data_IF_944699056436
#
_entry.id   IF_944699056436
#
_cell.length_a   1.000
_cell.length_b   1.000
_cell.length_c   1.000
_cell.angle_alpha   90.00
_cell.angle_beta   90.00
_cell.angle_gamma   90.00
#
_symmetry.space_group_name_H-M   'P 1'
#
loop_
_entity.id
_entity.type
_entity.pdbx_description
1 polymer ?
#
# COMPACT_ATOMS: atom_id res chain seq x y z
N UNK A 1 -16.58 -21.81 -7.15
CA UNK A 1 -17.15 -22.01 -8.32
C UNK A 1 -17.74 -20.64 -8.92
N UNK A 2 -18.37 -19.60 -8.46
CA UNK A 2 -18.92 -18.27 -8.48
C UNK A 2 -16.98 -17.29 -8.78
N UNK A 3 -16.43 -17.85 -8.59
CA UNK A 3 -14.93 -17.00 -8.65
C UNK A 3 -14.35 -17.57 -10.19
N UNK A 4 -15.06 -17.96 -10.21
CA UNK A 4 -14.38 -18.80 -11.70
C UNK A 4 -15.06 -18.31 -13.12
N UNK A 5 -16.19 -17.96 -12.81
CA UNK A 5 -17.50 -17.25 -13.80
C UNK A 5 -17.34 -15.80 -13.85
N UNK A 6 -16.90 -14.98 -12.46
CA UNK A 6 -16.80 -13.81 -12.84
C UNK A 6 -15.24 -13.42 -13.61
N UNK A 7 -14.50 -14.28 -13.40
CA UNK A 7 -13.70 -13.91 -14.67
C UNK A 7 -13.59 -13.96 -15.83
N UNK A 8 -14.87 -13.67 -16.19
CA UNK A 8 -15.57 -13.52 -17.59
C UNK A 8 -15.95 -12.04 -18.26
N UNK A 9 -16.90 -11.49 -16.92
CA UNK A 9 -16.93 -10.21 -17.03
C UNK A 9 -15.82 -9.23 -15.93
N UNK A 10 -14.91 -8.41 -16.01
CA UNK A 10 -14.28 -7.58 -15.52
C UNK A 10 -13.55 -7.82 -14.17
N UNK A 11 -13.21 -9.00 -14.28
CA UNK A 11 -12.56 -10.11 -13.12
C UNK A 11 -12.23 -8.24 -11.82
N UNK A 12 -11.34 -7.29 -12.61
CA UNK A 12 -11.13 -6.44 -11.70
C UNK A 12 -11.92 -5.04 -11.16
N UNK A 13 -13.02 -5.12 -11.78
CA UNK A 13 -14.24 -4.26 -11.26
C UNK A 13 -15.15 -5.25 -10.11
N UNK A 14 -15.40 -5.92 -9.82
CA UNK A 14 -16.09 -7.42 -9.36
C UNK A 14 -14.88 -7.10 -8.34
N UNK A 15 -13.46 -7.36 -8.79
CA UNK A 15 -12.21 -8.03 -7.31
C UNK A 15 -12.32 -6.27 -6.76
N UNK A 16 -12.46 -5.43 -7.37
CA UNK A 16 -11.87 -3.99 -6.43
C UNK A 16 -13.59 -3.84 -5.23
N UNK A 17 -14.81 -3.98 -6.20
CA UNK A 17 -15.67 -3.61 -5.01
C UNK A 17 -15.68 -4.55 -3.82
N UNK A 18 -15.74 -5.77 -3.70
CA UNK A 18 -15.08 -6.92 -2.96
C UNK A 18 -14.18 -6.17 -2.20
N UNK A 19 -12.67 -6.22 -2.53
CA UNK A 19 -11.91 -5.30 -1.78
C UNK A 19 -12.23 -4.03 -1.13
N UNK A 20 -13.02 -3.40 -1.57
CA UNK A 20 -13.21 -1.76 -0.95
C UNK A 20 -13.75 -2.11 0.02
N UNK A 21 -15.37 -2.70 -0.08
CA UNK A 21 -16.12 -3.32 0.66
C UNK A 21 -15.49 -3.53 2.30
N UNK A 22 -14.37 -4.76 1.73
CA UNK A 22 -14.00 -5.26 3.35
C UNK A 22 -12.76 -4.41 3.34
N UNK A 23 -11.93 -3.62 3.11
CA UNK A 23 -11.20 -2.60 3.27
C UNK A 23 -11.76 -2.03 4.57
N UNK A 24 -12.99 -0.89 4.08
CA UNK A 24 -13.74 -0.23 4.73
C UNK A 24 -14.19 -0.93 5.96
N UNK A 25 -14.70 -1.95 6.37
CA UNK A 25 -14.95 -3.12 7.61
C UNK A 25 -13.84 -3.20 8.27
N UNK A 26 -12.22 -3.00 7.43
CA UNK A 26 -11.37 -3.37 8.35
C UNK A 26 -10.99 -1.94 9.27
N UNK A 27 -11.20 -1.16 8.23
CA UNK A 27 -10.93 -0.19 8.83
C UNK A 27 -11.49 0.25 10.15
N UNK A 28 -12.46 -0.02 10.61
CA UNK A 28 -13.86 0.10 11.96
C UNK A 28 -15.09 0.47 11.21
N UNK A 29 -15.40 0.86 9.85
CA UNK A 29 -16.39 1.28 9.42
C UNK A 29 -17.92 0.05 9.87
N UNK A 30 -19.53 0.39 10.18
CA UNK A 30 -20.32 -0.29 9.94
C UNK A 30 -20.10 -1.44 8.56
N UNK A 31 -21.39 -2.10 8.33
CA UNK A 31 -21.62 -2.51 7.40
C UNK A 31 -22.44 -1.29 6.31
N UNK A 32 -23.90 -0.54 6.94
CA UNK A 32 -24.10 0.48 6.48
C UNK A 32 -23.27 1.63 6.03
N UNK A 33 -22.32 2.04 6.97
CA UNK A 33 -21.38 2.84 6.43
C UNK A 33 -20.64 2.60 5.03
N UNK A 34 -20.14 1.80 5.33
CA UNK A 34 -19.31 0.93 4.36
C UNK A 34 -20.23 0.52 2.69
N UNK A 35 -21.30 0.12 2.77
CA UNK A 35 -22.32 0.32 2.10
C UNK A 35 -22.59 1.67 1.49
N UNK A 36 -22.84 2.17 2.17
CA UNK A 36 -23.50 3.96 1.52
C UNK A 36 -21.62 4.59 0.94
N UNK A 37 -20.69 4.76 1.78
CA UNK A 37 -19.60 4.72 0.70
C UNK A 37 -19.21 4.90 -0.60
N UNK A 38 -19.38 3.07 -0.50
CA UNK A 38 -19.34 2.54 -1.86
C UNK A 38 -20.23 3.16 -2.86
N UNK A 39 -21.38 3.55 -2.73
CA UNK A 39 -22.60 3.83 -3.25
C UNK A 39 -22.50 5.27 -4.03
N UNK A 40 -21.92 6.47 -2.60
CA UNK A 40 -21.67 7.33 -3.34
C UNK A 40 -20.54 7.97 -3.79
N UNK A 41 -19.48 6.82 -4.12
CA UNK A 41 -18.52 6.41 -4.71
C UNK A 41 -18.50 6.24 -6.51
N UNK A 42 -19.65 5.20 -6.55
CA UNK A 42 -20.12 5.07 -7.70
C UNK A 42 -21.10 5.24 -8.16
N UNK A 43 -22.01 6.58 -7.81
CA UNK A 43 -23.51 7.11 -8.06
C UNK A 43 -23.31 7.95 -9.21
N UNK A 44 -21.76 7.77 -9.50
CA UNK A 44 -21.41 8.36 -11.57
C UNK A 44 -22.08 7.36 -12.33
N UNK A 45 -21.94 6.27 -11.85
CA UNK A 45 -22.55 4.91 -12.64
C UNK A 45 -23.62 4.78 -13.14
N UNK A 46 -24.70 5.49 -12.72
CA UNK A 46 -25.79 5.82 -12.95
C UNK A 46 -26.12 5.93 -14.46
N UNK A 47 -26.67 5.11 -15.24
CA UNK A 47 -27.57 4.83 -16.34
C UNK A 47 -26.13 3.81 -17.01
N UNK A 48 -25.16 3.52 -16.41
CA UNK A 48 -24.07 3.07 -17.19
C UNK A 48 -24.81 1.30 -16.98
N UNK A 49 -23.76 0.61 -18.31
CA UNK A 49 -23.77 -1.19 -18.10
C UNK A 49 -23.10 -1.60 -16.91
N UNK A 50 -22.29 -0.82 -15.74
CA UNK A 50 -21.87 -1.22 -15.10
C UNK A 50 -22.19 -1.19 -13.82
N UNK A 51 -23.51 -0.48 -13.17
CA UNK A 51 -25.17 -0.53 -12.86
C UNK A 51 -24.69 -1.34 -11.79
N UNK A 52 -25.47 -2.73 -12.63
CA UNK A 52 -26.03 -3.93 -12.49
C UNK A 52 -24.70 -4.66 -11.85
N UNK A 53 -23.37 -4.45 -12.62
CA UNK A 53 -22.38 -5.80 -12.06
C UNK A 53 -22.19 -4.90 -10.58
N UNK A 54 -22.29 -3.82 -10.30
CA UNK A 54 -21.65 -3.12 -8.95
C UNK A 54 -22.60 -3.81 -7.93
N UNK A 55 -23.88 -3.75 -8.30
CA UNK A 55 -25.05 -3.98 -7.24
C UNK A 55 -24.93 -5.74 -7.08
N UNK A 56 -24.23 -6.37 -8.23
CA UNK A 56 -24.20 -8.24 -8.01
C UNK A 56 -22.96 -8.41 -7.19
N UNK A 57 -22.14 -7.66 -7.10
CA UNK A 57 -20.33 -7.74 -6.38
C UNK A 57 -20.74 -7.09 -5.01
N UNK A 58 -21.51 -6.19 -5.04
CA UNK A 58 -21.83 -5.88 -3.61
C UNK A 58 -22.91 -7.07 -2.55
N UNK A 59 -23.65 -7.37 -3.29
CA UNK A 59 -24.91 -8.12 -2.59
C UNK A 59 -24.43 -9.37 -2.47
N UNK A 60 -23.54 -10.11 -3.44
CA UNK A 60 -22.79 -11.12 -3.46
C UNK A 60 -21.81 -11.07 -2.65
N UNK A 61 -21.58 -10.46 -1.86
CA UNK A 61 -20.11 -9.86 -0.85
C UNK A 61 -20.43 -9.82 -0.03
N UNK A 62 -21.54 -8.87 0.23
CA UNK A 62 -22.58 -8.98 1.62
C UNK A 62 -22.97 -10.32 2.25
N UNK A 63 -23.85 -10.95 0.91
CA UNK A 63 -24.48 -12.35 1.49
C UNK A 63 -23.37 -12.83 2.15
N UNK A 64 -22.13 -13.23 1.58
CA UNK A 64 -20.85 -14.04 1.80
C UNK A 64 -20.56 -13.83 3.42
N UNK A 65 -20.71 -12.98 3.53
CA UNK A 65 -20.07 -12.51 4.56
C UNK A 65 -21.16 -12.42 6.18
N UNK A 66 -22.49 -13.01 5.66
CA UNK A 66 -23.60 -12.43 6.55
C UNK A 66 -24.18 -11.27 6.73
N UNK A 67 -24.16 -10.05 5.89
CA UNK A 67 -23.89 -8.54 5.90
C UNK A 67 -24.57 -8.26 5.08
N UNK A 68 -26.07 -9.16 4.62
CA UNK A 68 -26.54 -8.49 3.33
C UNK A 68 -27.61 -7.24 3.68
N UNK A 69 -27.49 -6.18 3.32
CA UNK A 69 -28.51 -5.06 3.62
C UNK A 69 -30.14 -5.44 2.79
N UNK A 70 -31.13 -5.16 3.03
CA UNK A 70 -31.96 -5.02 2.49
C UNK A 70 -32.45 -4.60 1.28
N UNK A 71 -31.82 -2.98 0.84
CA UNK A 71 -31.63 -2.23 0.31
C UNK A 71 -30.74 -2.89 -1.05
N UNK A 72 -29.57 -3.48 -0.39
CA UNK A 72 -28.52 -3.74 -1.91
C UNK A 72 -29.33 -5.09 -2.22
N UNK A 73 -30.24 -6.25 -1.45
CA UNK A 73 -30.67 -7.28 -1.62
C UNK A 73 -31.72 -6.80 -3.17
N UNK A 74 -32.98 -5.87 -2.57
CA UNK A 74 -33.85 -5.41 -3.27
C UNK A 74 -33.12 -4.57 -5.07
N UNK A 75 -32.08 -4.10 -4.67
CA UNK A 75 -31.09 -3.50 -5.94
C UNK A 75 -31.17 -4.40 -7.04
N UNK A 76 -30.25 -5.25 -6.40
CA UNK A 76 -29.52 -6.48 -7.23
C UNK A 76 -30.67 -7.87 -7.54
N UNK A 77 -31.58 -7.96 -6.93
CA UNK A 77 -32.79 -8.42 -7.71
C UNK A 77 -33.83 -8.12 -8.48
N UNK A 78 -33.86 -6.43 -8.11
CA UNK A 78 -34.16 -5.32 -9.55
C UNK A 78 -33.32 -5.39 -10.89
N UNK A 79 -32.03 -5.51 -10.55
CA UNK A 79 -31.59 -6.41 -11.84
C UNK A 79 -31.45 -7.20 -12.37
N UNK A 80 -31.20 -8.76 -11.65
CA UNK A 80 -31.57 -9.67 -11.99
C UNK A 80 -32.74 -10.12 -12.43
N UNK A 81 -34.04 -9.41 -12.39
CA UNK A 81 -35.16 -9.98 -12.97
C UNK A 81 -35.28 -8.65 -14.34
N UNK A 82 -34.53 -8.20 -14.74
CA UNK A 82 -34.31 -7.61 -16.14
C UNK A 82 -33.97 -8.50 -17.61
N UNK A 83 -34.55 -8.18 -18.20
CA UNK A 83 -33.76 -9.35 -19.54
C UNK A 83 -32.87 -8.07 -20.27
N UNK A 84 -32.87 -7.22 -20.00
CA UNK A 84 -31.43 -6.20 -20.51
C UNK A 84 -30.12 -6.53 -19.94
N UNK A 85 -29.92 -7.70 -19.43
CA UNK A 85 -28.38 -8.12 -19.00
C UNK A 85 -28.24 -9.30 -19.78
N UNK A 86 -29.19 -10.09 -20.53
CA UNK A 86 -28.69 -10.75 -21.94
C UNK A 86 -28.56 -10.25 -22.83
N UNK A 87 -28.60 -8.77 -22.99
CA UNK A 87 -28.43 -8.63 -24.60
C UNK A 87 -27.00 -8.26 -24.48
N UNK A 88 -26.35 -7.97 -23.76
CA UNK A 88 -24.53 -7.70 -23.62
C UNK A 88 -24.12 -8.44 -24.45
N UNK A 89 -24.66 -9.85 -24.16
CA UNK A 89 -24.11 -11.18 -24.31
C UNK A 89 -23.90 -12.03 -25.27
N UNK A 90 -24.98 -11.82 -26.28
CA UNK A 90 -25.65 -12.11 -27.47
C UNK A 90 -24.87 -12.09 -28.28
N UNK A 91 -23.70 -11.08 -28.23
CA UNK A 91 -22.36 -10.92 -29.20
C UNK A 91 -21.52 -11.54 -29.20
N UNK A 92 -21.03 -12.06 -27.52
CA UNK A 92 -20.24 -12.75 -27.20
C UNK A 92 -20.47 -14.22 -27.57
N UNK A 93 -21.19 -15.01 -28.12
CA UNK A 93 -21.74 -16.18 -28.77
C UNK A 93 -22.27 -17.38 -27.60
N UNK A 94 -23.36 -18.04 -28.41
CA UNK A 94 -24.12 -19.13 -26.92
C UNK A 94 -23.28 -19.32 -25.80
N UNK A 95 -22.20 -20.08 -26.06
CA UNK A 95 -21.56 -20.76 -25.21
C UNK A 95 -21.49 -19.73 -24.17
N UNK A 96 -20.96 -18.11 -23.98
CA UNK A 96 -20.92 -17.42 -22.54
C UNK A 96 -21.90 -17.04 -22.50
N UNK A 97 -22.96 -16.67 -23.28
CA UNK A 97 -24.67 -16.44 -22.68
C UNK A 97 -25.10 -17.13 -21.44
N UNK A 98 -24.89 -18.75 -21.93
CA UNK A 98 -25.69 -19.45 -21.75
C UNK A 98 -24.70 -19.84 -20.00
N UNK A 99 -23.71 -19.74 -19.88
CA UNK A 99 -22.51 -19.44 -18.75
C UNK A 99 -23.18 -18.46 -18.21
N UNK A 100 -23.36 -17.35 -18.82
CA UNK A 100 -23.54 -16.02 -17.64
C UNK A 100 -25.34 -16.01 -17.18
N UNK A 101 -25.80 -16.77 -17.91
CA UNK A 101 -26.98 -16.72 -17.63
C UNK A 101 -27.59 -18.02 -15.86
N UNK A 102 -26.61 -19.08 -16.32
CA UNK A 102 -26.55 -19.96 -15.12
C UNK A 102 -25.88 -18.99 -13.66
N UNK A 103 -25.05 -18.12 -13.87
CA UNK A 103 -24.59 -17.26 -12.70
C UNK A 103 -25.29 -16.53 -11.96
N UNK A 104 -25.83 -15.64 -13.41
CA UNK A 104 -27.65 -14.87 -12.34
C UNK A 104 -28.23 -15.50 -11.96
N UNK A 105 -28.61 -16.57 -12.47
CA UNK A 105 -29.65 -17.68 -11.48
C UNK A 105 -29.60 -18.13 -10.85
N UNK A 106 -28.00 -18.70 -10.42
CA UNK A 106 -27.29 -19.14 -9.01
C UNK A 106 -27.46 -17.42 -7.93
N UNK A 107 -26.63 -16.57 -8.93
CA UNK A 107 -26.23 -15.70 -7.64
C UNK A 107 -28.23 -15.00 -7.38
N UNK A 108 -29.12 -14.96 -7.68
CA UNK A 108 -30.53 -15.08 -7.22
C UNK A 108 -30.59 -15.80 -6.32
N UNK A 109 -31.14 -17.17 -6.58
CA UNK A 109 -31.18 -18.05 -5.93
C UNK A 109 -30.59 -18.00 -4.52
N UNK A 110 -29.31 -17.94 -4.34
CA UNK A 110 -28.30 -17.29 -3.11
C UNK A 110 -28.77 -16.08 -2.71
N UNK A 111 -29.01 -15.29 -3.56
CA UNK A 111 -29.76 -13.86 -2.36
C UNK A 111 -31.12 -14.21 -2.08
N UNK A 112 -32.08 -15.19 -3.16
CA UNK A 112 -33.34 -15.43 -2.27
C UNK A 112 -32.81 -16.83 -0.52
N UNK A 113 -32.54 -17.14 -0.57
CA UNK A 113 -31.95 -18.14 0.80
C UNK A 113 -31.47 -17.00 1.62
N UNK A 114 -31.78 -17.85 2.84
CA UNK A 114 -30.90 -17.04 4.03
C UNK A 114 -29.57 -17.58 4.46
N UNK A 115 -29.05 -16.08 4.30
CA UNK A 115 -27.83 -15.58 4.67
C UNK A 115 -26.87 -16.37 5.59
N UNK A 116 -25.65 -16.39 5.60
CA UNK A 116 -24.87 -17.54 6.68
C UNK A 116 -24.23 -16.48 7.91
N UNK A 117 -24.42 -16.99 8.71
CA UNK A 117 -24.15 -16.29 9.84
C UNK A 117 -22.99 -14.82 9.79
N UNK A 118 -23.19 -14.12 10.28
CA UNK A 118 -21.79 -12.92 10.41
C UNK A 118 -20.47 -13.63 10.47
N UNK A 119 -19.91 -13.34 9.77
CA UNK A 119 -18.49 -13.78 9.56
C UNK A 119 -17.36 -12.66 10.04
N UNK A 120 -16.59 -12.69 11.30
CA UNK A 120 -15.80 -11.60 11.74
C UNK A 120 -14.63 -11.08 10.59
N UNK A 121 -14.23 -9.75 10.58
CA UNK A 121 -13.78 -9.52 9.84
C UNK A 121 -12.60 -8.65 11.01
N UNK A 122 -11.41 -9.40 10.55
CA UNK A 122 -10.67 -8.51 11.73
C UNK A 122 -10.41 -7.01 11.44
N UNK A 123 -10.06 -5.90 11.90
CA UNK A 123 -9.57 -4.79 11.87
C UNK A 123 -7.75 -4.53 11.57
N UNK A 124 -7.72 -3.52 11.15
CA UNK A 124 -6.74 -3.28 10.84
C UNK A 124 -5.96 -2.94 12.33
N UNK A 125 -4.66 -3.27 12.17
CA UNK A 125 -4.15 -2.33 13.82
C UNK A 125 -2.79 -1.47 12.60
N UNK A 126 -2.89 -0.32 13.24
CA UNK A 126 -2.26 0.60 12.07
C UNK A 126 -0.78 0.72 12.83
N UNK A 127 0.44 0.49 12.53
CA UNK A 127 1.48 1.00 13.03
C UNK A 127 1.86 2.81 12.59
N UNK A 128 2.05 3.31 13.81
CA UNK A 128 2.85 4.57 14.28
C UNK A 128 4.15 4.64 14.60
N UNK A 129 4.86 5.35 13.59
CA UNK A 129 6.05 5.82 14.39
C UNK A 129 6.57 6.13 15.38
N UNK A 130 7.09 5.64 16.29
CA UNK A 130 7.45 6.47 17.63
C UNK A 130 8.75 7.67 17.84
N UNK A 131 9.32 7.68 16.86
CA UNK A 131 10.74 8.48 16.12
C UNK A 131 10.20 9.95 16.70
N UNK A 132 10.30 10.80 17.26
CA UNK A 132 10.33 12.31 16.78
C UNK A 132 10.94 12.59 15.37
N UNK A 133 10.57 13.81 14.90
CA UNK A 133 10.91 14.39 14.25
C UNK A 133 12.33 15.20 14.44
N UNK A 134 13.39 15.35 13.77
CA UNK A 134 15.03 15.38 13.89
C UNK A 134 15.52 14.44 14.48
N UNK A 135 14.84 13.09 15.11
CA UNK A 135 15.77 11.84 15.99
C UNK A 135 16.54 11.30 14.53
N UNK A 136 18.20 11.06 15.02
CA UNK A 136 19.12 10.56 14.22
C UNK A 136 19.42 8.98 14.64
N UNK A 137 19.47 8.47 14.27
CA UNK A 137 19.57 7.18 14.37
C UNK A 137 21.41 6.25 13.74
N UNK A 138 22.16 5.96 13.98
CA UNK A 138 22.38 4.78 13.61
C UNK A 138 22.34 3.59 13.37
N UNK A 139 22.44 3.02 12.48
CA UNK A 139 21.88 1.62 12.08
C UNK A 139 23.43 0.79 11.50
N UNK A 140 23.39 -0.25 12.60
CA UNK A 140 24.44 -1.39 11.97
C UNK A 140 24.29 -2.41 10.89
N UNK A 141 24.98 -2.88 10.29
CA UNK A 141 25.01 -3.75 8.81
C UNK A 141 25.62 -4.92 9.58
N UNK A 142 24.52 -6.07 9.59
CA UNK A 142 24.55 -7.05 9.84
C UNK A 142 24.43 -8.36 9.17
N UNK A 143 23.66 -7.86 7.95
CA UNK A 143 23.13 -9.10 6.69
C UNK A 143 24.12 -10.36 6.14
N UNK A 144 23.86 -10.66 5.39
CA UNK A 144 24.78 -11.57 4.12
C UNK A 144 25.25 -10.44 3.22
N UNK A 145 24.08 -9.47 2.74
CA UNK A 145 24.59 -8.87 1.57
C UNK A 145 25.60 -7.35 1.94
N UNK A 146 25.78 -7.37 3.45
CA UNK A 146 26.76 -6.55 3.78
C UNK A 146 27.67 -6.96 3.87
N UNK A 147 27.81 -8.11 4.38
CA UNK A 147 29.11 -8.91 4.34
C UNK A 147 29.61 -9.56 3.28
N UNK A 148 29.02 -9.48 2.05
CA UNK A 148 29.81 -10.10 0.61
C UNK A 148 30.26 -8.52 0.09
N UNK A 149 29.55 -7.71 0.39
CA UNK A 149 29.78 -5.70 -0.07
C UNK A 149 31.06 -5.73 0.67
N UNK A 150 31.70 -6.04 1.95
CA UNK A 150 32.57 -5.68 2.86
C UNK A 150 31.95 -4.43 3.90
N UNK A 151 30.74 -4.41 3.99
CA UNK A 151 30.32 -3.56 5.00
C UNK A 151 29.46 -3.95 6.03
N UNK A 152 29.63 -5.14 6.72
CA UNK A 152 29.16 -5.90 7.90
C UNK A 152 30.04 -5.48 8.89
N UNK A 153 29.16 -4.94 10.13
CA UNK A 153 29.56 -4.26 11.47
C UNK A 153 29.79 -2.92 10.91
N UNK A 154 29.95 -2.34 9.86
CA UNK A 154 30.22 -0.96 9.38
C UNK A 154 28.43 -0.19 9.91
N UNK A 155 28.75 1.11 10.27
CA UNK A 155 27.28 2.41 10.64
C UNK A 155 26.89 3.00 9.32
N UNK A 156 25.61 3.08 9.32
CA UNK A 156 24.95 4.42 8.25
C UNK A 156 24.33 5.03 9.16
N UNK A 157 24.01 5.92 9.26
CA UNK A 157 23.38 7.31 9.83
C UNK A 157 22.20 7.86 8.86
N UNK A 158 20.87 7.97 10.04
CA UNK A 158 19.80 8.78 9.11
C UNK A 158 19.03 9.44 10.01
N UNK A 159 18.32 10.35 9.73
CA UNK A 159 17.66 11.65 10.20
C UNK A 159 16.09 11.22 9.89
N UNK A 160 15.04 11.46 10.90
CA UNK A 160 13.68 11.00 10.70
C UNK A 160 13.67 12.88 10.19
N UNK A 161 13.10 13.46 9.26
CA UNK A 161 12.86 14.15 8.74
C UNK A 161 10.78 14.69 8.43
N UNK A 162 10.73 13.65 8.27
CA UNK A 162 8.74 13.58 8.06
C UNK A 162 7.99 12.44 8.54
N UNK A 163 6.98 12.42 8.50
CA UNK A 163 6.45 11.18 8.17
C UNK A 163 5.38 11.04 6.71
N UNK A 164 5.04 9.54 6.43
CA UNK A 164 3.94 9.42 5.02
C UNK A 164 3.01 8.26 5.47
N UNK A 165 2.07 8.27 5.32
CA UNK A 165 0.54 7.10 5.10
C UNK A 165 1.48 6.30 4.36
N UNK A 166 1.39 5.12 4.85
CA UNK A 166 1.51 3.63 3.84
C UNK A 166 0.00 2.79 3.94
N UNK A 167 -0.38 2.16 3.16
CA UNK A 167 -1.54 1.13 3.16
C UNK A 167 -1.05 0.25 3.97
N UNK A 168 -2.44 0.18 5.06
CA UNK A 168 -3.53 0.13 4.75
C UNK A 168 -4.05 1.31 5.80
N UNK A 169 -2.82 2.54 5.80
CA UNK A 169 -3.23 3.31 6.85
C UNK A 169 -1.67 3.60 7.84
N UNK A 170 -0.69 2.92 8.30
CA UNK A 170 0.45 2.91 8.73
C UNK A 170 1.19 4.56 8.56
N UNK A 171 1.71 4.92 9.69
CA UNK A 171 2.10 5.94 9.91
C UNK A 171 3.63 5.61 9.79
N UNK A 172 4.82 5.63 8.63
CA UNK A 172 5.69 5.13 8.99
C UNK A 172 6.99 6.52 8.28
N UNK A 173 7.91 6.56 9.05
CA UNK A 173 9.21 7.69 9.22
C UNK A 173 9.79 7.87 7.44
N UNK A 174 9.86 9.18 7.08
CA UNK A 174 10.48 9.84 6.22
C UNK A 174 11.78 10.05 6.49
N UNK A 175 12.86 9.91 6.46
CA UNK A 175 14.62 10.03 6.62
C UNK A 175 15.24 10.37 5.58
N UNK A 176 16.12 10.62 5.84
CA UNK A 176 17.61 11.51 5.26
C UNK A 176 18.77 10.81 5.46
N UNK A 177 19.18 9.85 4.66
CA UNK A 177 19.98 9.71 4.97
C UNK A 177 21.84 9.76 4.88
N UNK A 178 22.66 10.09 5.87
CA UNK A 178 24.16 10.68 5.26
C UNK A 178 24.72 9.74 4.55
N UNK A 179 25.59 10.69 3.43
CA UNK A 179 27.26 10.06 2.78
C UNK A 179 27.91 9.51 3.31
N UNK A 180 27.71 8.84 4.41
CA UNK A 180 28.42 8.12 5.66
C UNK A 180 28.29 6.25 5.46
N UNK A 181 29.97 6.03 5.99
CA UNK A 181 29.83 4.67 5.93
C UNK A 181 30.85 4.07 6.70
N UNK A 182 30.91 4.17 8.11
CA UNK A 182 32.42 3.61 8.66
C UNK A 182 32.02 2.76 10.11
N UNK A 183 33.11 2.54 10.91
CA UNK A 183 33.11 1.54 11.82
C UNK A 183 32.91 2.15 12.82
N UNK A 184 33.25 3.24 13.38
CA UNK A 184 32.73 4.12 14.58
C UNK A 184 31.82 4.96 13.72
N UNK A 185 31.30 5.43 14.93
CA UNK A 185 29.63 6.32 14.71
C UNK A 185 30.29 7.94 15.46
N UNK A 186 30.04 8.84 14.24
CA UNK A 186 30.44 9.99 14.74
C UNK A 186 30.21 11.04 15.81
N UNK A 187 30.03 12.16 16.30
CA UNK A 187 29.48 12.77 17.26
C UNK A 187 27.96 13.48 16.54
N UNK A 188 26.99 13.26 16.93
CA UNK A 188 26.02 14.07 16.21
C UNK A 188 26.31 15.62 15.98
N UNK A 189 27.82 16.24 16.08
CA UNK A 189 27.70 17.85 16.13
C UNK A 189 28.28 17.80 14.82
N UNK A 190 28.88 16.72 14.00
CA UNK A 190 29.53 16.63 13.10
C UNK A 190 28.65 16.13 12.15
N UNK A 191 27.32 15.72 12.29
CA UNK A 191 26.71 15.47 10.89
C UNK A 191 26.53 16.58 9.72
N UNK A 192 26.38 17.90 10.11
CA UNK A 192 26.37 18.77 9.39
C UNK A 192 27.87 18.82 8.34
N UNK A 193 29.00 18.19 8.60
CA UNK A 193 30.27 17.91 7.90
C UNK A 193 30.17 17.07 6.69
N UNK A 194 28.60 16.05 6.62
CA UNK A 194 28.48 15.22 5.63
C UNK A 194 27.06 15.47 4.80
N UNK A 195 27.85 14.91 3.70
CA UNK A 195 26.43 15.39 2.57
C UNK A 195 25.53 14.11 2.71
N UNK A 196 24.22 14.75 2.47
CA UNK A 196 22.98 13.52 2.20
C UNK A 196 23.60 12.68 0.88
N UNK A 197 22.85 11.54 1.08
CA UNK A 197 22.69 10.41 -0.06
C UNK A 197 21.31 10.58 -0.47
N UNK A 198 21.49 10.96 -1.88
CA UNK A 198 20.25 10.70 -2.80
C UNK A 198 19.86 9.46 -2.87
N UNK A 199 18.88 9.72 -3.22
CA UNK A 199 17.57 9.06 -2.65
C UNK A 199 17.75 7.67 -4.11
N UNK A 200 18.20 8.15 -5.25
CA UNK A 200 17.93 7.34 -6.52
C UNK A 200 19.63 6.02 -6.62
N UNK A 201 18.86 4.80 -6.91
CA UNK A 201 19.94 3.95 -7.16
C UNK A 201 20.77 4.18 -8.66
N UNK A 202 20.17 5.20 -9.62
CA UNK A 202 20.57 4.96 -10.65
C UNK A 202 21.67 6.54 -11.25
N UNK A 203 22.52 6.41 -11.19
CA UNK A 203 23.60 7.42 -11.67
C UNK A 203 23.69 7.60 -13.13
N UNK A 204 23.30 7.47 -14.13
CA UNK A 204 23.38 6.83 -14.86
C UNK A 204 22.35 7.82 -15.69
N UNK A 205 20.90 7.88 -14.73
CA UNK A 205 20.07 8.80 -15.09
C UNK A 205 20.00 9.98 -15.00
N UNK A 206 20.97 10.47 -13.61
CA UNK A 206 21.54 11.82 -13.07
C UNK A 206 23.08 12.21 -14.13
N UNK A 207 23.30 11.40 -14.70
CA UNK A 207 24.68 12.00 -15.93
C UNK A 207 23.97 12.31 -16.97
N UNK A 208 22.32 11.74 -17.74
CA UNK A 208 21.72 11.85 -18.25
C UNK A 208 20.83 13.48 -18.23
N UNK A 209 20.42 13.93 -16.49
CA UNK A 209 19.95 14.85 -16.77
C UNK A 209 20.11 15.41 -15.65
N UNK A 210 21.36 15.94 -15.31
CA UNK A 210 22.13 16.48 -14.12
C UNK A 210 21.27 17.63 -14.05
N UNK A 211 20.35 18.52 -14.46
CA UNK A 211 19.72 19.84 -13.84
C UNK A 211 18.45 19.37 -12.78
N UNK A 212 18.37 18.07 -13.12
CA UNK A 212 17.42 17.31 -12.04
C UNK A 212 17.44 17.27 -11.20
N UNK A 213 16.55 18.05 -9.87
CA UNK A 213 16.96 17.98 -8.56
C UNK A 213 17.03 16.81 -7.92
N UNK A 214 17.51 16.87 -6.87
CA UNK A 214 18.49 15.04 -6.66
C UNK A 214 16.91 15.42 -4.92
N UNK A 215 16.28 14.09 -4.65
CA UNK A 215 15.78 13.65 -3.67
C UNK A 215 16.80 13.26 -2.92
N UNK A 216 16.67 13.47 -1.63
CA UNK A 216 17.30 13.07 -0.55
C UNK A 216 16.52 11.72 0.59
N UNK A 217 15.02 12.15 0.28
CA UNK A 217 14.29 11.61 1.50
C UNK A 217 13.32 10.39 0.57
N UNK A 218 13.80 9.47 1.76
CA UNK A 218 12.98 8.04 1.40
C UNK A 218 11.86 7.65 2.90
N UNK A 219 11.17 6.66 2.16
CA UNK A 219 10.44 6.66 3.16
C UNK A 219 10.82 5.24 3.77
N UNK A 220 10.46 4.76 5.05
CA UNK A 220 10.88 3.32 5.51
C UNK A 220 9.38 2.44 6.21
N UNK A 221 9.34 1.60 4.67
CA UNK A 221 7.86 0.74 5.40
C UNK A 221 8.66 -0.26 6.22
N UNK A 222 7.50 -0.17 7.56
CA UNK A 222 7.59 -1.49 8.22
C UNK A 222 5.70 -0.96 8.72
N UNK A 223 5.28 -2.56 8.44
CA UNK A 223 4.52 -2.92 9.08
C UNK A 223 3.99 -3.03 10.52
N UNK A 224 5.40 -3.37 11.27
CA UNK A 224 5.45 -3.24 12.98
C UNK A 224 6.35 -3.49 12.86
N UNK A 225 6.70 -2.73 14.56
CA UNK A 225 7.82 -2.70 15.36
C UNK A 225 8.64 -3.31 15.37
N UNK A 226 8.03 -5.03 15.47
CA UNK A 226 9.18 -6.19 14.94
C UNK A 226 9.72 -6.95 14.11
N UNK A 227 9.86 -5.71 12.65
CA UNK A 227 10.27 -5.39 11.48
C UNK A 227 11.09 -4.86 11.40
N UNK A 228 11.52 -3.75 12.48
CA UNK A 228 12.41 -2.92 12.97
C UNK A 228 13.88 -3.69 13.75
N UNK A 229 14.62 -3.71 13.01
CA UNK A 229 15.85 -4.38 14.07
C UNK A 229 16.43 -3.42 14.84
N UNK A 230 16.03 -3.47 16.48
CA UNK A 230 16.09 -2.91 17.01
C UNK A 230 17.33 -2.54 17.52
N UNK A 231 17.69 -3.89 17.40
CA UNK A 231 19.24 -4.22 18.24
C UNK A 231 20.42 -3.74 17.18
N UNK A 232 19.94 -3.13 16.10
CA UNK A 232 20.95 -2.65 15.27
C UNK A 232 21.02 -1.07 15.15
N UNK A 233 20.13 -0.88 16.15
CA UNK A 233 19.64 1.00 15.88
C UNK A 233 20.38 1.15 17.12
N UNK A 234 20.87 2.18 16.48
CA UNK A 234 21.58 3.33 18.37
C UNK A 234 21.51 4.71 17.95
N UNK A 235 20.09 4.95 19.18
CA UNK A 235 20.34 6.79 19.14
C UNK A 235 20.98 7.63 19.04
N UNK A 236 21.10 8.58 18.71
CA UNK A 236 22.31 9.69 18.73
C UNK A 236 22.04 11.09 19.42
N UNK A 237 20.40 11.17 19.19
CA UNK A 237 20.05 12.47 19.65
C UNK A 237 19.22 13.08 18.59
N UNK A 238 18.87 14.77 18.31
CA UNK A 238 17.85 14.98 17.96
C UNK A 238 18.63 16.40 17.31
N UNK A 239 18.24 16.25 15.93
CA UNK A 239 18.49 17.93 15.53
C UNK A 239 17.60 18.28 14.68
N UNK A 240 17.36 19.63 15.04
CA UNK A 240 16.53 20.29 14.29
C UNK A 240 16.91 21.18 13.07
N UNK A 241 15.89 21.32 12.12
CA UNK A 241 16.41 22.08 10.62
C UNK A 241 15.25 21.83 9.57
N UNK A 242 15.52 23.44 9.30
CA UNK A 242 14.51 23.94 8.33
C UNK A 242 13.87 22.68 7.47
N UNK A 243 14.90 21.88 7.48
CA UNK A 243 14.31 20.65 6.48
C UNK A 243 13.37 19.46 6.66
N UNK A 244 12.70 19.71 8.18
CA UNK A 244 11.87 19.01 8.69
C UNK A 244 11.00 19.51 8.33
N UNK A 245 9.71 18.70 8.10
CA UNK A 245 8.48 18.62 7.48
C UNK A 245 7.71 17.89 8.13
N UNK A 246 6.71 19.00 9.28
CA UNK A 246 5.97 18.53 10.40
C UNK A 246 4.76 17.40 9.01
N UNK A 247 3.98 16.16 10.06
CA UNK A 247 3.14 15.51 9.01
C UNK A 247 1.94 15.95 8.65
N UNK A 248 1.55 15.85 7.91
CA UNK A 248 0.31 17.55 7.03
C UNK A 248 -1.31 16.26 7.01
N UNK A 249 -0.94 15.06 7.37
CA UNK A 249 -1.78 13.65 6.79
C UNK A 249 -1.89 14.21 5.24
N UNK A 250 -0.64 13.62 4.29
CA UNK A 250 -0.43 12.94 2.88
C UNK A 250 -1.62 12.23 2.41
N UNK A 251 -1.63 12.22 1.89
CA UNK A 251 -2.34 11.04 0.81
C UNK A 251 -1.25 10.36 0.08
N UNK A 252 -1.75 8.84 0.15
CA UNK A 252 -0.86 7.44 -0.45
C UNK A 252 0.32 7.82 -1.32
N UNK A 253 0.34 9.16 -1.79
CA UNK A 253 1.36 8.99 -2.76
C UNK A 253 2.02 10.54 -2.52
N UNK A 254 2.93 10.14 -1.66
CA UNK A 254 4.41 11.32 -1.70
C UNK A 254 5.53 11.70 -2.92
N UNK A 255 5.75 10.62 -3.62
CA UNK A 255 6.24 10.61 -4.95
C UNK A 255 8.03 9.83 -3.94
N UNK A 256 8.44 9.67 -2.67
CA UNK A 256 9.66 9.26 -1.87
C UNK A 256 9.73 7.91 -2.46
N UNK A 257 10.86 7.43 -2.58
CA UNK A 257 11.62 6.03 -2.50
C UNK A 257 10.94 5.49 -1.32
N UNK A 258 10.41 4.39 -1.48
CA UNK A 258 9.82 3.37 -0.29
C UNK A 258 10.99 2.50 -0.05
N UNK A 259 11.58 2.24 0.85
CA UNK A 259 11.95 1.08 1.26
C UNK A 259 11.41 0.45 2.45
N UNK A 260 12.12 -0.78 2.48
CA UNK A 260 11.70 -1.94 3.22
C UNK A 260 13.07 -2.42 4.14
N UNK A 261 12.87 -2.45 5.40
CA UNK A 261 13.59 -3.09 6.42
C UNK A 261 14.39 -4.39 6.16
N UNK A 262 13.43 -5.30 6.42
CA UNK A 262 14.26 -6.30 6.02
C UNK A 262 13.03 -7.99 5.34
N UNK A 263 11.91 -7.59 5.56
CA UNK A 263 10.70 -8.43 5.04
C UNK A 263 9.41 -7.77 3.84
N UNK A 264 10.29 -6.81 3.45
CA UNK A 264 9.17 -5.84 2.39
C UNK A 264 9.04 -6.59 1.13
N UNK A 265 7.70 -7.04 0.64
CA UNK A 265 7.44 -7.75 -0.03
C UNK A 265 7.81 -6.47 -1.62
N UNK A 266 8.02 -5.41 -1.23
CA UNK A 266 8.12 -4.03 -1.86
C UNK A 266 10.15 -3.56 -2.10
N UNK A 267 10.30 -3.08 -2.72
CA UNK A 267 11.55 -2.95 -3.08
C UNK A 267 12.80 -3.49 -2.10
N UNK A 268 13.56 -3.06 -2.32
CA UNK A 268 14.92 -3.62 -2.01
C UNK A 268 15.10 -3.24 -0.03
N UNK A 269 15.65 -4.32 0.63
CA UNK A 269 15.70 -4.02 2.16
C UNK A 269 16.51 -3.03 2.57
N UNK A 270 16.60 -2.17 3.70
CA UNK A 270 17.20 -0.87 3.74
C UNK A 270 18.67 -1.04 3.23
N UNK A 271 19.48 -1.99 3.93
CA UNK A 271 20.81 -2.48 3.75
C UNK A 271 21.31 -2.30 2.53
N UNK A 272 20.47 -3.31 1.85
CA UNK A 272 20.83 -3.10 0.01
C UNK A 272 20.96 -2.20 -0.29
N UNK A 273 19.69 -1.48 -0.29
CA UNK A 273 19.39 -0.11 -0.68
C UNK A 273 20.58 0.98 -0.43
N UNK A 274 20.49 1.15 1.18
CA UNK A 274 22.24 1.95 1.07
C UNK A 274 23.46 2.14 0.73
N UNK A 275 23.46 0.30 0.73
CA UNK A 275 25.25 -0.09 0.23
C UNK A 275 25.26 0.45 -1.18
N UNK A 276 23.96 -0.13 -2.24
CA UNK A 276 23.93 0.21 -3.72
C UNK A 276 23.80 1.86 -3.96
N UNK A 277 23.20 2.27 -3.05
CA UNK A 277 23.09 3.99 -3.92
C UNK A 277 24.23 4.34 -3.17
N UNK A 278 25.18 3.78 -1.77
CA UNK A 278 26.50 4.59 -1.17
C UNK A 278 27.09 4.72 -2.59
N UNK A 279 27.58 3.33 -2.82
CA UNK A 279 28.47 2.72 -4.00
C UNK A 279 28.31 2.97 -5.30
N UNK A 280 27.05 3.31 -5.98
CA UNK A 280 26.93 3.99 -6.89
C UNK A 280 27.36 5.64 -7.01
N UNK A 281 26.66 6.15 -6.34
CA UNK A 281 26.96 7.78 -5.89
C UNK A 281 29.10 8.21 -5.47
N UNK A 282 29.57 6.84 -4.53
CA UNK A 282 30.71 7.06 -4.95
C UNK A 282 31.49 6.70 -6.27
N UNK A 283 31.26 6.65 -6.77
CA UNK A 283 31.77 6.05 -8.23
C UNK A 283 31.60 6.99 -8.84
N UNK A 284 30.69 8.30 -8.89
CA UNK A 284 30.36 9.29 -9.47
C UNK A 284 31.55 10.50 -8.99
N UNK A 285 32.74 10.60 -9.63
CA UNK A 285 33.59 12.11 -9.04
C UNK A 285 32.92 13.10 -9.99
N UNK A 286 32.58 14.37 -8.73
CA UNK A 286 32.21 15.68 -9.35
C UNK A 286 32.81 15.98 -10.46
#
# INVERSE_FOLDING_TARGET
MLHRIIKLINVAYTSDIRGDYLDKLKRGKTNEEATKELVDANTNIGDTEEEPLFWFALADTQWNYGRLLPEVKEKALFYLSQDKEWERWKESGQKKLSAWKRTLETLKRKLESPQPPIKKVSKYHFYQCKWNLGDVFAYRFTSNYSREKGFEGKYVIFRKVSEDTWWPGHIIPVVQVYKWLGEDIPSINRLSDFELLPAYCNPLEFKKNPDKPLEYKIKLISESEKVIPRENLIFLGNLSGDDIIPFRGHDYWTGYQAVGWESSKYNTKFEHYVIDVYLAWCDIKP
#
